data_IF_573102065419
#
_entry.id   IF_573102065419
#
_cell.length_a   1.000
_cell.length_b   1.000
_cell.length_c   1.000
_cell.angle_alpha   90.00
_cell.angle_beta   90.00
_cell.angle_gamma   90.00
#
_symmetry.space_group_name_H-M   'P 1'
#
loop_
_entity.id
_entity.type
_entity.pdbx_description
1 polymer ?
#
# COMPACT_ATOMS: atom_id res chain seq x y z
N UNK A 1 6.66 -24.43 28.14
CA UNK A 1 7.11 -23.14 27.38
C UNK A 1 6.00 -22.22 26.54
N UNK A 2 4.83 -22.20 27.00
CA UNK A 2 4.27 -21.71 25.71
C UNK A 2 4.80 -19.98 25.28
N UNK A 3 5.24 -20.02 23.13
CA UNK A 3 5.93 -19.33 23.17
C UNK A 3 4.86 -18.28 23.10
N UNK A 4 5.34 -16.83 23.27
CA UNK A 4 5.14 -15.44 23.03
C UNK A 4 4.28 -15.16 21.46
N UNK A 5 2.59 -15.56 22.16
CA UNK A 5 1.93 -15.73 20.76
C UNK A 5 1.68 -13.96 20.15
N UNK A 6 1.78 -13.79 19.15
CA UNK A 6 1.75 -12.04 18.95
C UNK A 6 0.62 -11.74 19.58
N UNK A 7 -1.12 -12.42 19.36
CA UNK A 7 -1.91 -12.01 20.18
C UNK A 7 -1.45 -11.75 21.80
N UNK A 8 -0.33 -11.86 22.49
CA UNK A 8 -0.48 -11.55 23.80
C UNK A 8 0.55 -10.58 24.00
N UNK A 9 1.38 -9.78 22.95
CA UNK A 9 2.20 -9.03 22.45
C UNK A 9 1.08 -7.76 22.21
N UNK A 10 0.32 -7.87 21.49
CA UNK A 10 -0.66 -6.98 21.27
C UNK A 10 -1.57 -6.18 21.99
N UNK A 11 -2.13 -7.74 23.39
CA UNK A 11 -2.61 -6.80 23.98
C UNK A 11 -1.90 -6.28 25.56
N UNK A 12 -0.59 -6.64 25.45
CA UNK A 12 0.15 -5.50 26.46
C UNK A 12 0.76 -4.24 25.84
N UNK A 13 0.55 -3.94 24.35
CA UNK A 13 0.85 -2.76 24.20
C UNK A 13 -0.33 -2.00 24.33
N UNK A 14 -1.71 -2.72 24.11
CA UNK A 14 -2.74 -1.75 23.88
C UNK A 14 -2.89 -1.39 25.73
N UNK A 15 -2.48 -2.29 26.62
CA UNK A 15 -2.61 -2.18 27.91
C UNK A 15 -1.77 -1.01 28.48
N UNK A 16 -0.09 -0.37 27.70
CA UNK A 16 0.64 0.46 28.43
C UNK A 16 0.32 1.34 27.56
N UNK A 17 -0.48 1.52 26.64
CA UNK A 17 -0.84 2.86 25.54
C UNK A 17 -2.22 3.38 26.03
N UNK A 18 -3.52 2.58 26.79
CA UNK A 18 -4.63 2.95 27.69
C UNK A 18 -4.00 3.57 29.41
N UNK A 19 -2.86 2.70 30.18
CA UNK A 19 -2.35 3.19 31.53
C UNK A 19 -1.86 4.65 31.11
N UNK A 20 -0.82 4.96 30.48
CA UNK A 20 -0.45 5.66 29.64
C UNK A 20 -1.17 6.79 29.73
N UNK A 21 -2.10 6.34 28.65
CA UNK A 21 -3.02 7.75 28.63
C UNK A 21 -4.16 8.18 29.96
N UNK A 22 -4.37 7.36 30.99
CA UNK A 22 -4.99 7.50 31.87
C UNK A 22 -4.43 8.06 33.17
N UNK A 23 -3.09 7.29 32.96
CA UNK A 23 -2.17 8.64 33.84
C UNK A 23 -1.98 9.74 33.81
N UNK A 24 -1.93 10.24 32.11
CA UNK A 24 -2.17 11.58 31.66
C UNK A 24 -3.24 11.97 32.08
N UNK A 25 -4.16 11.51 31.72
CA UNK A 25 -5.59 12.21 32.37
C UNK A 25 -6.13 12.60 33.76
N UNK A 26 -4.99 11.54 34.06
CA UNK A 26 -4.81 12.11 36.11
C UNK A 26 -4.01 13.26 36.36
N UNK A 27 -3.05 13.31 35.80
CA UNK A 27 -2.29 14.38 36.40
C UNK A 27 -2.65 15.81 35.39
N UNK A 28 -3.49 15.61 34.74
CA UNK A 28 -4.38 16.64 33.71
C UNK A 28 -5.52 16.95 35.17
N UNK A 29 -5.70 16.36 36.33
CA UNK A 29 -6.60 16.66 37.02
C UNK A 29 -8.16 16.54 36.23
N UNK A 30 -8.62 15.66 35.17
CA UNK A 30 -9.39 15.48 34.13
C UNK A 30 -10.81 14.83 35.01
N UNK A 31 -11.77 15.10 36.13
CA UNK A 31 -12.77 14.22 36.24
C UNK A 31 -13.96 13.80 35.54
N UNK A 32 -14.04 14.27 33.93
CA UNK A 32 -14.53 13.65 33.36
C UNK A 32 -14.03 12.89 32.53
N UNK A 33 -14.67 11.54 32.41
CA UNK A 33 -14.78 10.56 31.42
C UNK A 33 -14.64 11.41 30.28
N UNK A 34 -15.39 11.55 29.80
CA UNK A 34 -15.20 12.61 28.28
C UNK A 34 -14.34 13.41 28.02
N UNK A 35 -13.52 14.39 28.63
CA UNK A 35 -12.64 14.97 29.03
C UNK A 35 -11.25 14.21 28.94
N UNK A 36 -10.74 13.27 29.99
CA UNK A 36 -9.94 12.10 30.06
C UNK A 36 -9.98 11.22 28.33
N UNK A 37 -11.01 10.47 28.04
CA UNK A 37 -11.01 9.93 26.49
C UNK A 37 -10.46 11.23 25.19
N UNK A 38 -11.12 12.71 25.34
CA UNK A 38 -10.46 13.32 24.69
C UNK A 38 -8.89 13.52 24.61
N UNK A 39 -8.37 13.78 25.54
CA UNK A 39 -7.16 13.84 26.12
C UNK A 39 -6.10 12.25 26.02
N UNK A 40 -7.13 11.40 25.93
CA UNK A 40 -5.89 9.95 25.69
C UNK A 40 -6.12 9.77 23.88
N UNK A 41 -7.27 10.80 23.24
CA UNK A 41 -7.34 10.78 21.93
C UNK A 41 -6.37 11.73 21.11
N UNK A 42 -5.38 12.73 21.73
CA UNK A 42 -4.68 13.53 21.55
C UNK A 42 -3.15 13.11 21.86
N UNK A 43 -3.04 12.34 23.76
CA UNK A 43 -2.43 11.77 23.38
C UNK A 43 -1.63 10.39 21.88
N UNK A 44 -2.51 10.06 21.73
CA UNK A 44 -2.29 8.52 20.58
C UNK A 44 -1.77 9.41 19.52
N UNK A 45 -3.05 10.84 19.25
CA UNK A 45 -2.30 11.37 18.04
C UNK A 45 -0.78 11.77 18.02
N UNK A 46 -0.51 12.86 19.28
CA UNK A 46 0.92 12.80 19.60
C UNK A 46 1.87 11.71 19.23
N UNK A 47 2.21 10.63 19.80
CA UNK A 47 2.74 9.42 19.25
C UNK A 47 2.85 9.22 18.00
N UNK A 48 1.82 9.43 16.94
CA UNK A 48 2.18 9.53 15.26
C UNK A 48 1.86 10.09 14.65
N UNK A 49 2.54 11.38 15.65
CA UNK A 49 2.67 13.17 15.02
C UNK A 49 3.80 12.38 14.43
N UNK A 50 4.97 12.58 14.71
CA UNK A 50 6.72 12.56 14.06
C UNK A 50 6.71 11.74 12.85
N UNK A 51 5.64 10.58 12.76
CA UNK A 51 5.94 9.87 11.47
C UNK A 51 4.70 10.66 10.35
N UNK A 52 4.06 11.51 10.91
CA UNK A 52 2.81 12.08 9.52
C UNK A 52 4.38 13.63 9.13
N UNK A 53 4.67 14.39 10.17
CA UNK A 53 5.84 15.14 10.27
C UNK A 53 7.22 14.49 9.62
N UNK A 54 7.40 13.57 9.83
CA UNK A 54 8.63 13.38 8.74
C UNK A 54 7.87 12.85 6.92
N UNK A 55 6.51 12.25 7.00
CA UNK A 55 5.85 12.34 5.46
C UNK A 55 5.86 13.74 5.13
N UNK A 56 5.48 14.59 5.76
CA UNK A 56 5.43 15.93 5.60
C UNK A 56 6.52 16.55 4.40
N UNK A 57 7.54 15.96 5.75
CA UNK A 57 8.95 16.71 5.35
C UNK A 57 9.68 15.77 3.87
N UNK A 58 9.53 14.54 3.80
CA UNK A 58 9.16 13.86 2.13
C UNK A 58 8.49 14.48 1.09
N UNK A 59 7.55 14.49 1.36
CA UNK A 59 6.82 14.98 0.44
C UNK A 59 7.17 16.90 -0.50
N UNK A 60 7.58 17.43 0.58
CA UNK A 60 8.20 18.77 0.58
C UNK A 60 9.68 18.87 -0.49
N UNK A 61 10.36 18.04 0.34
CA UNK A 61 12.26 17.51 -0.42
C UNK A 61 11.36 17.00 -1.97
N UNK A 62 10.09 16.31 -1.66
CA UNK A 62 9.99 16.19 -3.09
C UNK A 62 9.47 16.76 -4.14
N UNK A 63 8.88 17.91 -3.63
CA UNK A 63 8.42 18.83 -4.25
C UNK A 63 9.47 19.92 -4.54
N UNK A 64 10.45 19.54 -3.99
CA UNK A 64 11.89 20.84 -4.34
C UNK A 64 13.11 20.06 -4.95
N UNK A 65 12.63 18.40 -5.27
CA UNK A 65 13.19 17.89 -6.15
C UNK A 65 12.28 17.91 -7.95
N UNK A 66 11.00 18.63 -7.80
CA UNK A 66 10.62 18.15 -9.37
C UNK A 66 10.99 18.86 -10.41
N UNK A 67 11.91 20.28 -9.94
CA UNK A 67 12.21 21.22 -11.07
C UNK A 67 13.18 20.13 -12.02
N UNK A 68 14.10 19.44 -11.26
CA UNK A 68 15.32 19.17 -11.50
C UNK A 68 14.98 17.89 -12.36
N UNK A 69 13.76 17.62 -11.91
CA UNK A 69 13.44 16.12 -12.38
C UNK A 69 12.76 16.41 -13.96
N UNK A 70 12.20 17.54 -13.75
CA UNK A 70 11.00 18.13 -15.11
C UNK A 70 12.66 18.45 -16.14
N UNK A 71 13.30 19.17 -15.49
CA UNK A 71 14.49 19.34 -16.59
C UNK A 71 15.45 17.63 -17.25
N UNK A 72 15.55 16.87 -16.42
CA UNK A 72 15.94 16.01 -17.02
C UNK A 72 14.63 14.77 -17.79
N UNK A 73 13.60 15.51 -17.47
CA UNK A 73 12.30 14.84 -18.28
C UNK A 73 12.34 15.83 -20.08
N UNK A 74 12.60 17.10 -19.72
CA UNK A 74 12.54 17.63 -21.01
C UNK A 74 14.05 17.45 -22.02
N UNK A 75 15.34 17.09 -21.19
CA UNK A 75 16.34 16.29 -22.01
C UNK A 75 15.81 14.80 -22.62
N UNK A 76 15.18 14.09 -21.88
CA UNK A 76 15.02 12.61 -22.61
C UNK A 76 13.79 13.16 -23.74
N UNK A 77 12.58 13.69 -23.87
CA UNK A 77 11.83 14.30 -24.66
C UNK A 77 12.65 14.79 -25.70
N UNK A 78 13.33 15.58 -25.54
CA UNK A 78 14.09 15.74 -26.92
C UNK A 78 14.67 14.99 -27.55
N UNK A 79 14.96 13.83 -27.29
CA UNK A 79 16.08 12.46 -27.80
C UNK A 79 14.84 11.41 -28.09
N UNK A 80 13.66 11.66 -27.49
CA UNK A 80 12.55 10.29 -27.59
C UNK A 80 11.62 10.92 -28.69
N UNK A 81 11.54 12.30 -29.36
CA UNK A 81 10.52 12.88 -29.76
C UNK A 81 11.62 12.75 -31.11
N UNK A 82 12.58 12.91 -31.61
CA UNK A 82 13.46 13.13 -32.38
C UNK A 82 12.98 12.44 -33.68
N UNK A 83 12.81 13.01 -34.67
CA UNK A 83 12.18 11.48 -35.85
C UNK A 83 13.21 10.22 -35.99
N UNK A 84 14.32 10.82 -36.06
CA UNK A 84 15.21 9.90 -36.44
C UNK A 84 15.74 9.28 -35.59
N UNK A 85 15.53 8.89 -34.15
CA UNK A 85 16.01 8.53 -33.16
C UNK A 85 15.28 6.78 -33.20
N UNK A 86 16.54 6.31 -33.02
CA UNK A 86 16.56 4.66 -32.85
C UNK A 86 15.88 4.08 -31.78
N UNK A 87 15.63 3.15 -31.50
CA UNK A 87 14.87 2.15 -30.49
C UNK A 87 15.98 1.94 -29.06
N UNK A 88 16.77 1.99 -29.69
CA UNK A 88 18.06 1.70 -28.60
C UNK A 88 18.60 3.14 -27.92
N UNK A 89 18.08 4.10 -28.64
CA UNK A 89 18.38 5.82 -28.23
C UNK A 89 17.78 6.01 -27.30
N UNK A 90 16.41 5.62 -27.54
CA UNK A 90 14.99 5.49 -26.78
C UNK A 90 14.93 4.91 -25.52
N UNK A 91 15.30 3.67 -25.53
CA UNK A 91 15.96 2.70 -24.42
C UNK A 91 16.81 3.58 -23.63
N UNK A 92 18.29 3.59 -23.95
CA UNK A 92 19.14 4.64 -23.34
C UNK A 92 19.12 5.91 -23.07
N UNK A 93 18.06 6.56 -23.35
CA UNK A 93 17.17 7.74 -22.63
C UNK A 93 16.24 7.74 -21.95
N UNK A 94 15.88 6.34 -21.89
CA UNK A 94 14.77 6.27 -20.40
C UNK A 94 15.17 5.43 -19.30
N UNK A 95 16.77 4.92 -19.89
CA UNK A 95 17.49 4.50 -18.48
C UNK A 95 18.00 5.39 -17.57
N UNK A 96 18.57 6.31 -18.92
CA UNK A 96 19.24 7.35 -18.13
C UNK A 96 18.23 8.68 -17.19
N UNK A 97 17.12 8.52 -17.49
CA UNK A 97 15.99 9.49 -16.88
C UNK A 97 15.92 8.56 -15.71
N UNK A 98 15.80 7.45 -15.78
CA UNK A 98 15.37 6.45 -14.19
C UNK A 98 16.84 6.81 -13.32
N UNK A 99 17.67 6.31 -14.05
CA UNK A 99 19.39 6.80 -13.13
C UNK A 99 19.45 8.40 -12.31
N UNK A 100 19.27 8.87 -13.72
CA UNK A 100 18.76 10.57 -12.79
C UNK A 100 17.70 10.86 -12.18
N UNK A 101 16.63 10.39 -12.38
CA UNK A 101 15.63 10.40 -10.79
C UNK A 101 15.95 9.81 -9.78
N UNK A 102 16.54 8.53 -9.71
CA UNK A 102 16.93 7.91 -8.48
C UNK A 102 18.23 8.95 -8.07
N UNK A 103 19.16 9.41 -8.41
CA UNK A 103 20.27 10.36 -8.03
C UNK A 103 19.70 11.34 -7.74
N UNK A 104 18.56 12.25 -8.06
CA UNK A 104 18.11 13.48 -8.15
C UNK A 104 17.27 12.92 -6.57
N UNK A 105 16.24 12.07 -6.86
CA UNK A 105 15.59 11.68 -5.41
C UNK A 105 17.25 11.30 -4.24
N UNK A 106 17.46 10.97 -4.28
CA UNK A 106 18.61 10.14 -3.55
C UNK A 106 19.65 11.61 -2.51
N UNK A 107 19.90 12.50 -3.57
CA UNK A 107 20.27 13.75 -3.51
C UNK A 107 19.39 14.75 -2.48
N UNK A 108 18.16 14.97 -2.55
CA UNK A 108 16.86 15.28 -1.65
C UNK A 108 16.75 14.49 -0.86
N UNK A 109 17.25 13.34 -0.47
CA UNK A 109 17.04 12.01 0.29
C UNK A 109 15.99 11.27 0.53
N UNK A 110 14.74 11.45 -0.23
CA UNK A 110 13.83 10.98 -0.86
C UNK A 110 13.44 9.77 -1.54
N UNK A 111 12.09 9.15 -1.44
CA UNK A 111 11.68 8.34 -2.43
C UNK A 111 9.97 8.08 -2.40
N UNK A 112 9.27 7.57 -3.13
CA UNK A 112 7.86 7.20 -3.20
C UNK A 112 7.71 6.66 -1.44
N UNK A 113 8.25 5.51 -0.99
CA UNK A 113 7.95 4.54 0.04
C UNK A 113 8.24 6.01 1.11
N UNK A 114 9.42 6.63 1.17
CA UNK A 114 9.07 7.60 2.05
C UNK A 114 8.36 8.46 2.34
N UNK A 115 7.34 8.71 1.27
CA UNK A 115 6.57 9.82 1.07
C UNK A 115 5.36 8.94 1.30
N UNK A 116 5.06 7.92 1.19
CA UNK A 116 3.73 7.34 1.54
C UNK A 116 3.71 6.33 2.42
N UNK A 117 4.60 5.49 3.27
CA UNK A 117 4.52 4.75 4.51
C UNK A 117 4.58 5.28 5.54
N UNK A 118 4.77 6.51 6.08
CA UNK A 118 5.10 7.28 7.18
C UNK A 118 3.71 7.46 7.07
N UNK A 119 2.83 7.97 6.60
CA UNK A 119 0.90 8.40 6.50
C UNK A 119 0.49 6.92 6.66
N UNK A 120 0.68 6.34 6.00
CA UNK A 120 0.26 4.66 5.98
C UNK A 120 0.46 4.14 7.26
N UNK A 121 2.00 3.63 7.80
CA UNK A 121 1.66 3.59 9.46
C UNK A 121 0.80 4.14 10.42
N UNK A 122 0.69 5.71 10.02
CA UNK A 122 0.37 6.74 11.14
C UNK A 122 -1.04 6.62 11.12
N UNK A 123 -1.51 5.95 9.91
CA UNK A 123 -2.83 5.51 9.79
C UNK A 123 -3.25 4.74 10.59
N UNK A 124 -2.85 3.86 10.54
CA UNK A 124 -2.64 2.22 10.64
C UNK A 124 -2.76 2.39 12.23
N UNK A 125 -1.78 2.93 12.60
CA UNK A 125 -1.67 3.33 14.07
C UNK A 125 -2.65 3.93 14.76
N UNK A 126 -3.30 5.29 14.28
CA UNK A 126 -4.32 5.73 14.86
C UNK A 126 -5.85 5.19 14.57
N UNK A 127 -6.01 4.12 13.67
CA UNK A 127 -7.10 3.71 13.25
C UNK A 127 -6.97 2.24 14.96
N UNK A 128 -5.61 1.21 15.06
CA UNK A 128 -5.47 0.58 16.24
C UNK A 128 -5.66 1.38 17.35
N UNK A 129 -5.27 2.61 17.90
CA UNK A 129 -5.70 3.35 18.86
C UNK A 129 -6.83 3.90 19.46
N UNK A 130 -7.85 4.32 18.19
CA UNK A 130 -8.89 4.42 18.03
C UNK A 130 -9.83 3.21 18.23
N UNK A 131 -9.42 1.76 18.08
CA UNK A 131 -10.07 0.69 18.29
C UNK A 131 -9.37 0.36 19.88
N UNK A 132 -8.59 -0.31 19.83
CA UNK A 132 -8.19 -1.26 21.04
C UNK A 132 -8.26 -0.61 22.54
N UNK A 133 -7.09 0.02 22.15
CA UNK A 133 -6.59 1.12 23.43
C UNK A 133 -7.63 2.16 23.96
N UNK A 134 -8.61 2.50 23.27
CA UNK A 134 -10.02 3.38 23.66
C UNK A 134 -10.87 2.91 24.11
N UNK A 135 -11.17 1.37 23.41
CA UNK A 135 -12.77 0.56 24.00
C UNK A 135 -11.91 0.22 25.49
N UNK A 136 -10.52 -0.18 26.05
CA UNK A 136 -10.11 -0.87 27.00
C UNK A 136 -10.45 0.62 28.42
N UNK A 137 -9.75 1.68 27.58
CA UNK A 137 -9.82 3.27 28.42
C UNK A 137 -11.93 3.35 28.55
N UNK A 138 -12.48 3.29 27.57
CA UNK A 138 -14.29 3.46 27.41
C UNK A 138 -14.89 2.46 28.54
N UNK A 139 -14.46 0.82 28.80
CA UNK A 139 -14.54 -0.43 29.35
C UNK A 139 -14.31 0.16 31.02
N UNK A 140 -13.35 1.14 31.17
CA UNK A 140 -12.81 0.99 32.79
C UNK A 140 -13.33 1.99 33.34
N UNK A 141 -14.12 2.80 32.26
CA UNK A 141 -15.13 3.86 32.97
C UNK A 141 -16.48 3.60 33.43
N UNK A 142 -16.76 2.73 32.32
CA UNK A 142 -18.41 2.03 32.38
C UNK A 142 -18.73 0.92 33.67
N UNK A 143 -17.41 -0.22 33.14
CA UNK A 143 -17.79 -1.35 34.29
C UNK A 143 -16.97 -1.09 35.39
N UNK A 144 -15.65 -0.74 35.62
CA UNK A 144 -14.78 -0.53 36.80
C UNK A 144 -14.97 0.70 38.01
N UNK A 145 -15.24 1.89 37.00
CA UNK A 145 -15.59 3.41 37.71
C UNK A 145 -17.22 3.76 37.40
N UNK A 146 -17.63 2.90 37.05
CA UNK A 146 -19.21 3.09 37.06
C UNK A 146 -20.21 4.39 36.26
N UNK A 147 -18.75 5.03 35.93
CA UNK A 147 -19.08 5.92 35.27
C UNK A 147 -19.68 6.36 33.96
N UNK A 148 -20.99 7.06 33.63
CA UNK A 148 -21.24 7.26 32.54
C UNK A 148 -20.36 7.94 31.70
N UNK A 149 -19.99 7.86 30.41
CA UNK A 149 -19.50 8.34 29.06
C UNK A 149 -20.47 9.53 28.52
N UNK A 150 -20.58 10.65 29.28
CA UNK A 150 -21.94 11.78 28.40
C UNK A 150 -20.94 12.65 28.16
N UNK A 151 -21.29 12.99 26.69
CA UNK A 151 -20.56 14.09 25.99
C UNK A 151 -20.92 15.45 27.10
N UNK A 152 -19.40 16.51 27.13
CA UNK A 152 -20.11 17.68 27.62
C UNK A 152 -20.64 18.50 26.72
N UNK A 153 -20.57 18.29 25.83
CA UNK A 153 -21.39 19.10 24.60
C UNK A 153 -22.88 18.56 24.05
N UNK A 154 -23.58 17.83 25.06
CA UNK A 154 -24.67 17.26 24.59
C UNK A 154 -25.78 18.28 25.25
N UNK A 155 -26.77 18.98 24.58
CA UNK A 155 -27.68 19.58 24.99
C UNK A 155 -28.90 18.56 24.98
N UNK A 156 -29.52 18.82 26.04
CA UNK A 156 -30.70 18.03 26.40
C UNK A 156 -32.29 19.20 26.00
N UNK A 157 -33.12 18.78 24.93
CA UNK A 157 -34.26 20.02 24.81
C UNK A 157 -35.54 19.32 24.89
N UNK A 158 -36.21 20.44 25.79
CA UNK A 158 -37.26 20.34 26.69
C UNK A 158 -38.60 20.87 25.79
N UNK A 159 -39.34 20.35 25.19
CA UNK A 159 -40.76 21.19 24.78
C UNK A 159 -42.05 20.44 25.52
N UNK A 160 -41.91 21.14 26.25
CA UNK A 160 -43.64 21.21 27.08
C UNK A 160 -44.37 22.12 26.19
N UNK A 161 -45.39 20.94 25.67
CA UNK A 161 -46.35 21.39 25.00
C UNK A 161 -47.63 22.38 25.15
N UNK A 162 -47.36 22.70 26.82
CA UNK A 162 -47.91 23.93 26.79
C UNK A 162 -47.38 25.31 27.19
N UNK A 163 -46.26 25.20 26.90
CA UNK A 163 -44.83 27.21 26.85
C UNK A 163 -44.75 27.11 25.05
N UNK A 164 -45.19 27.99 24.81
CA UNK A 164 -44.59 28.11 23.49
C UNK A 164 -43.25 28.55 23.24
N UNK A 165 -42.34 28.66 23.88
CA UNK A 165 -40.68 28.66 24.06
C UNK A 165 -40.09 28.02 25.10
N UNK A 166 -38.93 26.86 23.65
CA UNK A 166 -38.76 25.88 24.14
C UNK A 166 -37.83 26.54 25.17
N UNK A 167 -37.34 25.84 26.38
CA UNK A 167 -36.11 25.94 26.84
C UNK A 167 -34.92 25.27 26.63
N UNK A 168 -33.93 25.84 26.25
CA UNK A 168 -32.60 25.21 25.92
C UNK A 168 -31.58 24.92 27.36
N UNK A 169 -31.94 23.81 28.03
CA UNK A 169 -30.44 23.20 29.28
C UNK A 169 -29.84 22.62 28.68
N UNK A 170 -28.32 22.76 28.68
CA UNK A 170 -27.25 22.21 28.76
C UNK A 170 -27.14 21.17 29.78
N UNK A 171 -26.68 19.22 29.00
CA UNK A 171 -27.20 18.45 29.88
C UNK A 171 -26.09 18.18 31.38
N UNK A 172 -25.14 19.05 31.55
CA UNK A 172 -24.43 19.31 32.57
C UNK A 172 -25.07 19.36 34.00
N UNK A 173 -26.18 19.81 33.49
CA UNK A 173 -27.10 20.40 34.97
C UNK A 173 -28.14 19.34 34.99
N UNK A 174 -28.41 18.29 34.32
CA UNK A 174 -29.67 17.05 34.33
C UNK A 174 -28.94 15.94 35.24
N UNK A 175 -27.71 15.33 35.49
CA UNK A 175 -27.06 14.53 35.69
C UNK A 175 -27.74 14.34 37.78
N UNK A 176 -28.01 15.27 38.17
CA UNK A 176 -27.96 15.57 39.73
C UNK A 176 -29.59 15.83 40.36
N UNK A 177 -30.59 15.65 39.60
CA UNK A 177 -31.83 15.53 39.97
C UNK A 177 -32.67 14.59 39.79
N UNK A 178 -32.23 13.37 39.34
CA UNK A 178 -32.93 11.68 39.17
C UNK A 178 -33.64 11.14 40.25
N UNK A 179 -32.65 11.60 41.37
CA UNK A 179 -32.94 10.62 42.75
C UNK A 179 -34.28 11.22 44.16
N UNK A 180 -34.03 12.39 43.89
CA UNK A 180 -35.11 12.58 45.39
C UNK A 180 -36.75 14.01 44.70
N UNK A 181 -37.04 13.39 43.82
CA UNK A 181 -38.25 13.90 43.60
C UNK A 181 -39.53 12.67 43.51
N UNK A 182 -39.74 11.55 44.21
CA UNK A 182 -40.84 10.91 43.91
C UNK A 182 -41.99 11.52 45.64
N UNK A 183 -42.14 12.33 45.65
CA UNK A 183 -43.43 12.46 46.53
C UNK A 183 -44.00 13.88 46.46
N UNK A 184 -45.74 14.04 46.03
CA UNK A 184 -46.40 14.57 46.28
C UNK A 184 -46.64 15.68 44.69
N UNK A 185 -47.23 15.16 43.71
CA UNK A 185 -48.47 16.23 43.80
C UNK A 185 -49.39 16.23 42.41
N UNK A 186 -50.61 15.58 41.78
CA UNK A 186 -51.53 15.25 40.87
C UNK A 186 -51.40 16.92 40.31
N UNK A 187 -51.04 17.18 39.26
CA UNK A 187 -51.25 18.11 38.18
C UNK A 187 -50.65 17.82 37.06
N UNK A 188 -52.01 17.71 36.11
CA UNK A 188 -51.76 17.46 34.62
C UNK A 188 -50.43 17.40 34.05
N UNK A 189 -49.93 16.04 33.57
CA UNK A 189 -48.85 15.38 32.80
C UNK A 189 -48.44 16.37 31.52
N UNK A 190 -48.34 17.87 31.31
CA UNK A 190 -47.72 17.92 30.69
C UNK A 190 -46.45 17.15 30.14
N UNK A 191 -46.68 16.43 29.12
CA UNK A 191 -45.93 15.79 28.27
C UNK A 191 -44.30 16.51 27.81
N UNK A 192 -43.71 16.37 28.53
CA UNK A 192 -42.54 17.42 28.40
C UNK A 192 -41.55 16.00 27.30
N UNK A 193 -41.34 16.48 26.68
CA UNK A 193 -40.85 15.94 25.12
C UNK A 193 -39.21 16.19 25.86
N UNK A 194 -37.89 15.08 25.74
CA UNK A 194 -36.97 15.23 25.99
C UNK A 194 -36.69 14.95 24.68
N UNK A 195 -35.71 15.23 23.68
CA UNK A 195 -34.30 14.40 22.91
C UNK A 195 -33.11 15.24 23.30
N UNK A 196 -32.05 14.59 23.16
CA UNK A 196 -30.64 15.39 23.22
C UNK A 196 -30.10 15.20 21.99
N UNK A 197 -29.50 16.13 21.68
CA UNK A 197 -28.07 16.40 20.49
C UNK A 197 -26.53 16.36 21.25
N UNK A 198 -26.21 15.53 20.68
CA UNK A 198 -24.75 15.39 20.89
C UNK A 198 -23.89 15.42 19.84
N UNK A 199 -23.04 17.13 19.56
CA UNK A 199 -22.17 17.71 18.67
C UNK A 199 -20.70 16.85 18.60
N UNK A 200 -20.61 16.22 19.53
CA UNK A 200 -19.12 16.02 19.62
C UNK A 200 -18.43 14.95 18.22
N UNK A 201 -19.53 13.65 17.75
CA UNK A 201 -19.11 13.31 16.78
C UNK A 201 -19.27 14.09 15.35
N UNK A 202 -20.09 15.11 15.63
CA UNK A 202 -19.80 16.00 14.05
C UNK A 202 -18.98 16.81 14.06
N UNK A 203 -18.53 17.45 15.48
CA UNK A 203 -16.84 17.64 15.79
C UNK A 203 -15.81 17.63 15.04
N UNK A 204 -15.89 15.90 16.04
CA UNK A 204 -14.64 15.35 15.06
C UNK A 204 -14.89 14.62 13.52
N UNK A 205 -16.02 14.44 13.10
CA UNK A 205 -15.87 14.78 11.95
C UNK A 205 -15.68 15.79 10.85
N UNK A 206 -16.17 16.81 11.48
CA UNK A 206 -15.90 18.58 11.00
C UNK A 206 -14.02 18.43 11.27
N UNK A 207 -13.53 18.40 12.42
CA UNK A 207 -12.01 18.28 11.97
C UNK A 207 -11.26 17.51 11.68
N UNK A 208 -11.96 15.98 11.15
CA UNK A 208 -11.00 15.12 10.08
C UNK A 208 -11.35 15.72 9.22
N UNK A 209 -12.33 16.42 8.66
CA UNK A 209 -12.63 16.90 7.23
C UNK A 209 -11.60 18.05 6.86
N UNK A 210 -11.55 18.74 8.01
CA UNK A 210 -10.91 20.04 7.84
C UNK A 210 -9.14 19.45 7.74
N UNK A 211 -9.01 18.64 8.39
CA UNK A 211 -7.47 17.77 7.96
C UNK A 211 -7.49 16.65 7.22
N UNK A 212 -8.59 16.34 6.55
CA UNK A 212 -7.89 15.67 5.38
C UNK A 212 -7.82 16.86 4.19
N UNK A 213 -8.90 17.35 3.89
CA UNK A 213 -8.99 18.83 3.18
C UNK A 213 -7.52 19.23 3.47
N UNK A 214 -7.10 19.74 4.27
CA UNK A 214 -5.51 20.18 3.91
C UNK A 214 -4.30 19.63 3.93
N UNK A 215 -4.58 18.27 4.35
CA UNK A 215 -3.63 17.18 3.74
C UNK A 215 -3.54 17.30 2.34
N UNK A 216 -4.55 17.40 1.56
CA UNK A 216 -4.92 16.95 0.25
C UNK A 216 -4.91 17.93 -0.43
N UNK A 217 -5.08 19.36 0.00
CA UNK A 217 -4.53 20.49 -0.79
C UNK A 217 -2.70 20.77 -0.70
N UNK A 218 -2.36 20.02 0.44
CA UNK A 218 -0.61 20.45 0.13
C UNK A 218 -0.22 19.42 -0.62
N UNK A 219 -0.75 18.45 -1.68
CA UNK A 219 -0.13 17.71 -2.36
C UNK A 219 -0.70 17.76 -3.94
N UNK A 220 -1.41 19.22 -4.03
CA UNK A 220 -2.20 19.33 -5.50
C UNK A 220 -0.74 19.97 -5.63
N UNK A 221 -0.56 20.18 -7.37
CA UNK A 221 0.29 20.52 -8.13
C UNK A 221 1.47 19.64 -8.12
N UNK A 222 1.49 18.83 -8.19
CA UNK A 222 2.39 17.28 -8.59
C UNK A 222 1.95 16.85 -9.96
N UNK A 223 0.62 16.37 -10.26
CA UNK A 223 0.05 16.35 -11.26
C UNK A 223 -1.20 16.66 -11.43
N UNK A 224 -1.40 16.80 -12.64
CA UNK A 224 -3.47 17.21 -13.37
C UNK A 224 -3.69 15.63 -12.99
N UNK A 225 -3.57 14.48 -13.28
CA UNK A 225 -4.21 13.68 -12.93
C UNK A 225 -4.30 13.24 -11.13
N UNK A 226 -3.30 13.52 -10.43
CA UNK A 226 -2.84 13.48 -9.03
C UNK A 226 -4.21 14.59 -8.71
N UNK A 227 -4.13 15.65 -8.91
CA UNK A 227 -5.29 16.80 -8.32
C UNK A 227 -6.42 16.35 -8.64
N UNK A 228 -6.81 15.97 -9.83
CA UNK A 228 -8.36 15.51 -10.05
C UNK A 228 -8.71 14.35 -9.22
N UNK A 229 -7.58 13.47 -9.06
CA UNK A 229 -8.01 12.22 -7.92
C UNK A 229 -8.23 12.45 -6.74
N UNK A 230 -7.38 13.47 -6.14
CA UNK A 230 -7.45 14.65 -4.56
C UNK A 230 -8.55 15.43 -4.68
N UNK A 231 -9.00 15.83 -5.88
CA UNK A 231 -10.54 16.38 -6.07
C UNK A 231 -11.56 15.36 -5.73
N UNK A 232 -11.33 14.25 -6.51
CA UNK A 232 -12.77 13.27 -6.04
C UNK A 232 -12.26 12.97 -5.08
N UNK A 233 -11.27 12.44 -3.88
CA UNK A 233 -11.14 12.20 -2.82
C UNK A 233 -11.47 13.09 -1.65
N UNK A 234 -11.40 14.42 -2.25
CA UNK A 234 -11.86 15.23 -1.28
C UNK A 234 -13.51 15.72 -0.93
N UNK A 235 -14.18 15.27 -2.13
CA UNK A 235 -15.72 15.21 -2.28
C UNK A 235 -16.29 14.17 -1.37
N UNK A 236 -15.68 12.76 -1.68
CA UNK A 236 -15.79 11.75 -0.72
C UNK A 236 -16.06 11.73 0.47
N UNK A 237 -14.26 12.57 0.94
CA UNK A 237 -14.29 12.62 2.53
C UNK A 237 -15.55 13.91 2.94
N UNK A 238 -15.51 15.31 2.19
CA UNK A 238 -16.56 15.73 2.75
C UNK A 238 -17.81 14.87 2.77
N UNK A 239 -18.27 14.09 1.43
CA UNK A 239 -19.84 13.26 1.74
C UNK A 239 -19.10 12.56 2.55
N UNK A 240 -19.09 11.68 3.12
CA UNK A 240 -18.95 11.24 4.06
C UNK A 240 -18.55 11.36 5.48
N UNK A 241 -17.58 12.68 5.91
CA UNK A 241 -17.87 13.60 7.11
C UNK A 241 -19.36 14.30 7.21
N UNK A 242 -19.68 14.53 5.88
CA UNK A 242 -21.34 15.61 6.23
C UNK A 242 -22.15 14.25 6.52
N UNK A 243 -21.99 13.18 5.87
CA UNK A 243 -23.34 12.03 6.57
C UNK A 243 -23.51 11.74 7.74
N UNK A 244 -21.65 11.56 8.90
CA UNK A 244 -21.49 10.99 9.70
C UNK A 244 -22.09 12.48 10.63
N UNK A 245 -21.87 13.81 10.51
CA UNK A 245 -22.14 14.84 11.03
C UNK A 245 -23.64 15.03 11.18
N UNK A 246 -24.53 14.74 9.85
CA UNK A 246 -25.86 15.25 10.04
C UNK A 246 -26.46 14.02 10.70
N UNK A 247 -25.95 12.63 10.21
CA UNK A 247 -26.54 11.57 11.08
C UNK A 247 -25.93 11.62 12.20
N UNK A 248 -25.30 12.02 12.93
CA UNK A 248 -24.93 12.19 14.49
C UNK A 248 -26.31 13.19 15.20
N UNK A 249 -26.47 14.20 14.59
CA UNK A 249 -26.78 15.78 14.89
C UNK A 249 -28.00 15.52 14.66
N UNK A 250 -29.06 14.50 13.43
CA UNK A 250 -30.19 14.21 13.53
C UNK A 250 -30.47 12.68 14.61
N UNK A 251 -29.91 11.84 14.68
CA UNK A 251 -30.48 11.24 15.49
C UNK A 251 -30.95 11.10 16.62
N UNK A 252 -31.03 11.80 17.66
CA UNK A 252 -31.71 12.10 18.48
C UNK A 252 -33.15 12.36 18.57
N UNK A 253 -33.40 13.61 17.53
CA UNK A 253 -34.49 14.13 16.84
C UNK A 253 -35.46 12.72 15.89
N UNK A 254 -35.14 11.68 15.30
CA UNK A 254 -35.35 11.32 14.78
C UNK A 254 -35.70 9.77 15.60
N UNK A 255 -34.67 9.47 16.44
CA UNK A 255 -35.29 8.15 17.31
C UNK A 255 -36.39 8.72 17.99
N UNK A 256 -36.50 10.27 18.79
CA UNK A 256 -37.91 10.61 19.43
C UNK A 256 -38.89 10.83 18.12
N UNK A 257 -39.05 10.76 16.64
CA UNK A 257 -40.21 11.08 15.99
C UNK A 257 -40.27 9.94 15.95
N UNK A 258 -39.83 8.65 15.47
CA UNK A 258 -40.14 7.12 15.29
C UNK A 258 -40.53 6.27 17.02
N UNK A 259 -40.22 6.91 17.91
CA UNK A 259 -40.79 6.57 19.53
C UNK A 259 -39.74 5.18 19.17
N UNK A 260 -38.40 5.30 18.48
CA UNK A 260 -37.69 3.72 18.95
C UNK A 260 -36.07 4.25 19.69
N UNK A 261 -36.04 3.39 20.47
CA UNK A 261 -34.67 3.83 21.14
C UNK A 261 -33.55 4.90 20.54
N UNK A 262 -32.91 5.89 20.76
CA UNK A 262 -31.52 5.93 20.62
C UNK A 262 -30.86 5.21 19.84
N UNK A 263 -30.82 5.50 18.43
CA UNK A 263 -29.70 4.97 17.79
C UNK A 263 -28.21 5.58 18.42
N UNK A 264 -27.54 4.76 18.58
CA UNK A 264 -25.87 4.83 18.86
C UNK A 264 -25.09 4.14 17.81
N UNK A 265 -24.93 5.14 16.85
CA UNK A 265 -24.27 4.50 15.70
C UNK A 265 -22.98 3.80 16.27
N UNK A 266 -22.42 4.44 16.75
CA UNK A 266 -20.90 4.40 17.84
C UNK A 266 -20.66 3.98 18.83
N UNK A 267 -19.89 3.57 19.42
CA UNK A 267 -19.82 3.24 20.69
C UNK A 267 -18.97 4.56 21.61
N UNK A 268 -19.56 5.08 22.97
CA UNK A 268 -19.53 6.17 23.56
C UNK A 268 -18.26 6.89 23.96
N UNK A 269 -17.26 5.93 23.82
CA UNK A 269 -16.35 6.48 24.16
C UNK A 269 -14.67 6.81 22.66
N UNK A 270 -16.21 6.58 21.86
CA UNK A 270 -15.16 6.57 20.30
C UNK A 270 -15.36 8.46 19.54
N UNK A 271 -16.64 8.78 19.76
CA UNK A 271 -16.81 10.27 19.60
C UNK A 271 -15.28 11.06 20.18
N UNK A 272 -15.51 11.07 22.11
CA UNK A 272 -14.39 12.28 22.31
C UNK A 272 -13.31 11.78 22.29
N UNK A 273 -12.31 10.51 21.90
CA UNK A 273 -11.26 9.98 21.49
C UNK A 273 -10.93 10.48 20.21
N UNK A 274 -12.02 10.30 18.94
CA UNK A 274 -12.08 10.86 18.03
C UNK A 274 -11.64 12.04 17.69
N UNK A 275 -12.46 13.15 18.43
CA UNK A 275 -12.19 14.39 18.54
C UNK A 275 -10.99 14.99 19.34
N UNK A 276 -10.38 14.55 19.98
CA UNK A 276 -9.00 14.86 20.50
C UNK A 276 -8.34 14.60 18.87
N UNK A 277 -8.30 13.30 18.85
CA UNK A 277 -6.73 12.79 17.65
C UNK A 277 -7.27 13.95 16.59
N UNK A 278 -8.12 14.12 15.82
CA UNK A 278 -8.77 15.48 15.39
C UNK A 278 -7.87 16.60 15.54
N UNK A 279 -8.14 17.08 16.68
CA UNK A 279 -7.98 17.81 17.17
C UNK A 279 -6.15 18.69 17.66
N UNK A 280 -5.82 17.94 17.74
CA UNK A 280 -4.11 17.37 18.34
C UNK A 280 -3.81 17.45 16.76
N UNK A 281 -4.50 17.17 15.71
CA UNK A 281 -3.44 16.89 14.00
C UNK A 281 -4.15 18.52 13.59
N UNK A 282 -5.14 19.20 13.83
CA UNK A 282 -5.61 20.39 13.59
C UNK A 282 -4.36 21.55 14.14
N UNK A 283 -3.89 21.68 15.50
CA UNK A 283 -2.98 21.89 15.89
C UNK A 283 -1.49 21.72 15.31
N UNK A 284 -1.32 20.61 14.95
CA UNK A 284 0.06 20.60 14.20
C UNK A 284 -0.30 20.91 13.01
N UNK A 285 -1.10 21.06 12.06
CA UNK A 285 -1.57 21.89 11.01
C UNK A 285 -1.21 23.16 11.19
N UNK A 286 -2.53 24.22 12.39
CA UNK A 286 -2.08 25.36 12.10
C UNK A 286 -0.75 25.60 12.37
N UNK A 287 -0.05 24.69 13.46
CA UNK A 287 1.39 25.36 13.66
C UNK A 287 2.27 25.60 12.51
N UNK A 288 2.24 24.56 11.94
CA UNK A 288 2.95 24.04 10.68
C UNK A 288 2.60 24.81 9.22
N UNK A 289 1.56 25.78 9.76
CA UNK A 289 1.09 27.05 8.68
C UNK A 289 2.48 28.17 8.82
N UNK A 290 2.67 28.52 9.47
CA UNK A 290 3.53 29.83 10.33
C UNK A 290 5.24 29.58 9.95
N UNK A 291 5.54 30.22 9.73
CA UNK A 291 7.11 30.22 9.44
C UNK A 291 7.99 29.86 10.41
N UNK A 292 7.82 29.95 11.77
CA UNK A 292 8.35 29.45 13.16
C UNK A 292 8.01 27.87 13.22
N UNK A 293 6.81 27.79 13.12
CA UNK A 293 6.26 25.88 12.51
C UNK A 293 7.05 25.35 11.58
N UNK A 294 7.01 25.84 10.29
CA UNK A 294 7.95 24.95 9.44
C UNK A 294 9.65 24.68 10.07
N UNK A 295 9.75 26.15 10.56
CA UNK A 295 11.34 25.43 11.04
C UNK A 295 11.62 24.50 12.35
N UNK A 296 10.51 24.42 13.28
CA UNK A 296 10.49 23.51 14.11
C UNK A 296 9.90 22.27 13.63
N UNK A 297 9.70 22.24 12.59
CA UNK A 297 9.27 20.70 11.69
C UNK A 297 10.49 20.63 10.73
N UNK A 298 11.29 21.66 10.50
CA UNK A 298 12.35 21.79 9.33
C UNK A 298 11.43 21.33 7.92
N UNK A 299 10.80 21.94 7.44
CA UNK A 299 9.63 22.01 6.62
C UNK A 299 10.35 22.60 5.42
N UNK A 300 10.85 22.22 4.25
CA UNK A 300 11.42 23.11 3.26
C UNK A 300 9.85 24.08 2.68
N UNK A 301 10.52 25.65 2.32
CA UNK A 301 9.79 25.99 1.48
C UNK A 301 9.53 25.21 0.15
N UNK A 302 8.11 25.44 -0.33
CA UNK A 302 7.68 25.25 -1.82
C UNK A 302 8.37 25.97 -2.38
N UNK A 303 9.33 25.10 -3.68
CA UNK A 303 9.37 26.37 -5.20
C UNK A 303 8.13 27.25 -5.34
N UNK A 304 8.71 28.34 -6.09
CA UNK A 304 7.75 28.91 -6.69
C UNK A 304 7.29 28.19 -7.86
N UNK A 305 7.62 27.48 -8.69
CA UNK A 305 7.43 26.72 -9.73
C UNK A 305 6.30 25.56 -9.26
N UNK A 306 6.07 25.36 -7.83
CA UNK A 306 5.09 24.08 -7.69
C UNK A 306 3.65 24.60 -7.70
N UNK A 307 3.05 23.64 -8.46
CA UNK A 307 1.80 24.09 -8.80
C UNK A 307 1.49 24.55 -10.77
N UNK A 308 2.55 24.51 -11.23
CA UNK A 308 2.61 24.73 -12.61
C UNK A 308 2.78 23.81 -13.86
N UNK A 309 3.00 22.61 -12.79
CA UNK A 309 3.69 21.15 -13.34
C UNK A 309 2.23 20.31 -14.14
N UNK A 310 1.94 20.19 -15.59
CA UNK A 310 1.20 19.44 -15.82
C UNK A 310 1.42 18.29 -16.34
N UNK A 311 0.28 17.82 -17.18
CA UNK A 311 -0.12 16.32 -17.30
C UNK A 311 1.35 15.08 -17.42
N UNK A 312 2.11 15.72 -18.52
CA UNK A 312 3.50 15.13 -19.40
C UNK A 312 4.34 15.08 -18.56
N UNK A 313 4.70 16.66 -17.57
CA UNK A 313 5.95 16.93 -17.22
C UNK A 313 6.02 16.13 -15.86
N UNK A 314 4.95 15.28 -15.25
CA UNK A 314 5.17 14.22 -14.17
C UNK A 314 4.69 12.89 -14.45
N UNK A 315 4.10 12.47 -15.44
CA UNK A 315 3.70 11.17 -15.85
C UNK A 315 4.61 10.31 -16.57
N UNK A 316 5.55 11.38 -17.50
CA UNK A 316 6.60 10.44 -17.61
C UNK A 316 8.24 10.42 -16.97
N UNK A 317 8.13 11.02 -15.95
CA UNK A 317 9.10 11.01 -14.96
C UNK A 317 8.64 9.59 -14.39
N UNK A 318 7.64 8.69 -14.15
CA UNK A 318 7.16 7.91 -13.39
C UNK A 318 8.01 6.77 -13.51
N UNK A 319 8.45 5.57 -12.55
CA UNK A 319 9.50 4.44 -13.29
C UNK A 319 8.69 3.38 -13.95
N UNK A 320 7.31 3.42 -13.65
CA UNK A 320 6.34 2.57 -14.09
C UNK A 320 6.48 3.20 -15.92
N UNK A 321 6.27 4.08 -15.95
CA UNK A 321 5.98 3.82 -17.35
C UNK A 321 7.48 4.39 -18.18
N UNK A 322 8.43 4.97 -17.78
CA UNK A 322 9.98 5.34 -18.29
C UNK A 322 10.31 3.14 -18.27
N UNK A 323 9.73 2.33 -17.83
CA UNK A 323 10.14 1.03 -17.96
C UNK A 323 9.16 0.72 -19.21
N UNK A 324 7.90 1.27 -18.93
CA UNK A 324 6.69 0.57 -20.05
C UNK A 324 7.44 1.32 -21.62
N UNK A 325 7.70 2.91 -21.75
CA UNK A 325 7.96 3.25 -22.93
C UNK A 325 9.32 2.85 -23.67
N UNK A 326 10.61 2.48 -22.89
CA UNK A 326 11.50 2.07 -23.27
C UNK A 326 11.43 0.90 -24.30
N UNK A 327 10.75 -0.01 -24.04
CA UNK A 327 10.81 -1.63 -24.38
C UNK A 327 9.71 -1.97 -25.64
N UNK A 328 10.02 -2.66 -26.12
CA UNK A 328 8.73 -3.25 -27.05
C UNK A 328 7.44 -3.65 -26.10
N UNK A 329 6.61 -3.14 -26.04
CA UNK A 329 5.36 -3.17 -25.32
C UNK A 329 5.57 -4.94 -25.41
N UNK A 330 5.51 -5.79 -26.35
CA UNK A 330 5.49 -7.34 -26.45
C UNK A 330 6.32 -7.62 -25.68
N UNK A 331 7.50 -7.36 -25.59
CA UNK A 331 9.12 -7.80 -25.00
C UNK A 331 8.36 -7.63 -23.54
N UNK A 332 8.01 -6.44 -22.93
CA UNK A 332 7.82 -6.10 -21.92
C UNK A 332 6.52 -6.87 -21.44
N UNK A 333 5.40 -7.05 -21.63
CA UNK A 333 4.85 -8.27 -21.33
C UNK A 333 4.70 -9.17 -21.34
N UNK A 334 5.40 -9.89 -21.71
CA UNK A 334 6.23 -11.39 -21.69
C UNK A 334 7.22 -11.33 -20.34
N UNK A 335 7.96 -9.94 -20.33
CA UNK A 335 8.40 -9.99 -18.78
C UNK A 335 7.60 -9.50 -17.33
N UNK A 336 6.74 -9.28 -17.60
CA UNK A 336 6.06 -8.90 -16.63
C UNK A 336 4.99 -10.34 -16.50
N UNK A 337 4.50 -10.69 -17.95
CA UNK A 337 3.81 -12.17 -17.38
C UNK A 337 5.07 -13.52 -16.86
N UNK A 338 5.95 -13.21 -17.34
CA UNK A 338 6.69 -14.35 -16.61
C UNK A 338 7.14 -13.71 -15.08
N UNK A 339 7.93 -12.74 -14.58
CA UNK A 339 7.29 -11.72 -13.29
C UNK A 339 6.20 -12.76 -12.80
N UNK A 340 5.39 -11.69 -13.02
CA UNK A 340 3.94 -12.34 -12.57
C UNK A 340 3.73 -13.91 -11.89
N UNK A 341 3.85 -14.27 -12.86
CA UNK A 341 4.29 -15.79 -12.99
C UNK A 341 4.70 -16.80 -11.99
N UNK A 342 6.45 -15.54 -11.70
CA UNK A 342 7.39 -16.25 -10.36
C UNK A 342 6.48 -15.44 -9.14
N UNK A 343 6.00 -14.57 -9.37
CA UNK A 343 5.69 -13.90 -7.95
C UNK A 343 4.27 -14.64 -7.11
N UNK A 344 3.40 -14.88 -8.15
CA UNK A 344 2.23 -15.73 -7.73
C UNK A 344 2.83 -16.96 -7.31
N UNK A 345 4.01 -18.15 -7.70
CA UNK A 345 4.26 -18.53 -7.80
C UNK A 345 5.01 -18.53 -6.25
N UNK A 346 6.06 -17.85 -6.00
CA UNK A 346 6.97 -17.34 -4.39
C UNK A 346 5.95 -17.08 -3.49
N UNK A 347 4.55 -16.33 -4.08
CA UNK A 347 3.17 -15.87 -2.86
C UNK A 347 2.73 -17.39 -2.52
N UNK A 348 2.42 -17.89 -3.32
CA UNK A 348 1.85 -19.15 -2.89
C UNK A 348 2.52 -20.14 -2.20
N UNK A 349 4.00 -20.66 -2.35
CA UNK A 349 5.24 -21.49 -1.42
C UNK A 349 4.80 -20.54 -0.49
N UNK A 350 5.17 -19.06 0.11
CA UNK A 350 5.01 -18.49 1.51
C UNK A 350 4.00 -18.69 1.88
N UNK A 351 2.82 -18.61 1.56
CA UNK A 351 1.37 -18.96 1.97
C UNK A 351 1.43 -20.38 2.68
N UNK A 352 1.69 -21.27 1.27
CA UNK A 352 1.87 -22.48 1.88
C UNK A 352 2.57 -23.01 3.15
N UNK A 353 4.20 -22.20 3.10
CA UNK A 353 5.24 -22.87 4.44
C UNK A 353 4.43 -21.56 5.77
N UNK A 354 3.08 -20.93 5.67
CA UNK A 354 2.85 -20.24 6.99
C UNK A 354 1.49 -20.88 7.04
N UNK A 355 1.31 -21.68 6.42
CA UNK A 355 0.06 -22.40 6.49
C UNK A 355 0.49 -23.87 6.99
N UNK A 356 1.45 -24.54 6.90
CA UNK A 356 2.27 -25.18 6.90
C UNK A 356 2.85 -25.22 8.50
N UNK A 357 3.28 -24.40 8.78
CA UNK A 357 3.56 -23.66 10.13
C UNK A 357 2.55 -23.59 11.03
N UNK A 358 1.01 -23.45 10.67
CA UNK A 358 0.03 -23.10 11.44
C UNK A 358 -0.74 -24.28 11.51
N UNK A 359 0.11 -25.48 10.86
CA UNK A 359 -0.63 -27.08 11.08
C UNK A 359 -1.74 -27.21 10.34
N UNK A 360 -2.19 -26.01 9.45
CA UNK A 360 -3.64 -26.70 8.70
C UNK A 360 -4.00 -27.23 7.64
N UNK A 361 -2.65 -27.88 6.89
CA UNK A 361 -2.58 -29.02 5.83
C UNK A 361 -1.50 -30.10 5.70
N UNK A 362 -1.76 -31.32 6.08
CA UNK A 362 -0.92 -32.22 5.92
C UNK A 362 -0.76 -33.34 4.53
N UNK A 363 -1.25 -32.82 3.51
CA UNK A 363 -1.30 -33.34 2.39
C UNK A 363 -0.12 -32.42 1.26
N UNK A 364 0.97 -33.76 1.89
CA UNK A 364 2.63 -33.08 1.49
C UNK A 364 2.94 -33.61 0.22
N UNK A 365 2.35 -34.35 -0.24
CA UNK A 365 3.04 -34.99 -1.62
C UNK A 365 3.36 -34.74 -2.83
N UNK A 366 1.92 -34.17 -2.68
CA UNK A 366 1.50 -33.40 -4.61
C UNK A 366 2.12 -31.93 -4.83
N UNK A 367 2.54 -30.92 -3.62
CA UNK A 367 3.26 -29.90 -3.97
C UNK A 367 4.62 -29.87 -3.27
N UNK A 368 5.32 -31.21 -3.03
CA UNK A 368 6.55 -31.70 -3.01
C UNK A 368 6.86 -31.98 -4.34
N UNK A 369 6.51 -33.07 -4.77
CA UNK A 369 6.44 -33.56 -6.22
C UNK A 369 6.45 -32.79 -7.68
N UNK A 370 5.64 -31.68 -7.21
CA UNK A 370 5.80 -30.83 -8.33
C UNK A 370 7.10 -29.81 -8.12
N UNK A 371 7.37 -29.17 -6.77
CA UNK A 371 8.53 -28.25 -6.33
C UNK A 371 9.36 -29.02 -6.86
N UNK A 372 9.88 -30.48 -6.54
CA UNK A 372 10.75 -31.19 -7.27
C UNK A 372 11.19 -31.44 -8.58
N UNK A 373 9.90 -31.22 -9.23
CA UNK A 373 9.77 -31.84 -11.17
C UNK A 373 10.29 -30.48 -11.58
N UNK A 374 9.51 -29.13 -10.62
CA UNK A 374 10.28 -28.23 -11.24
C UNK A 374 11.68 -27.32 -11.27
N UNK A 375 12.22 -28.02 -10.01
CA UNK A 375 13.54 -28.30 -9.85
C UNK A 375 14.36 -28.74 -10.53
N UNK A 376 14.02 -29.87 -11.34
CA UNK A 376 14.19 -30.93 -12.06
C UNK A 376 14.53 -29.98 -13.68
N UNK A 377 13.30 -29.41 -13.77
CA UNK A 377 13.29 -28.56 -15.03
C UNK A 377 14.57 -27.46 -14.94
N UNK A 378 14.47 -26.55 -14.18
CA UNK A 378 15.54 -25.63 -13.61
C UNK A 378 16.91 -26.37 -13.93
N UNK A 379 17.09 -27.06 -13.87
CA UNK A 379 18.55 -28.16 -13.72
C UNK A 379 19.11 -27.91 -14.88
N UNK A 380 18.23 -28.91 -15.51
CA UNK A 380 17.90 -29.72 -17.58
C UNK A 380 18.21 -27.84 -17.87
N UNK A 381 17.23 -26.85 -17.40
CA UNK A 381 17.74 -25.89 -18.79
C UNK A 381 18.63 -25.54 -17.95
N UNK A 382 19.70 -24.87 -16.92
CA UNK A 382 20.48 -24.55 -16.87
C UNK A 382 21.95 -25.84 -17.32
N UNK A 383 21.64 -26.76 -17.34
CA UNK A 383 22.59 -27.27 -18.23
C UNK A 383 22.60 -27.22 -19.68
N UNK A 384 21.57 -26.93 -20.03
CA UNK A 384 21.58 -26.67 -21.46
C UNK A 384 22.07 -25.39 -21.85
N UNK A 385 21.97 -24.16 -21.11
CA UNK A 385 22.67 -23.17 -21.02
C UNK A 385 24.66 -23.27 -21.09
N UNK A 386 24.60 -24.02 -19.93
CA UNK A 386 25.95 -24.59 -20.12
C UNK A 386 26.40 -25.16 -21.13
N UNK A 387 25.70 -26.10 -21.54
CA UNK A 387 25.93 -26.16 -22.94
C UNK A 387 26.31 -25.63 -23.95
N UNK A 388 25.28 -25.47 -24.30
CA UNK A 388 25.90 -23.99 -25.38
C UNK A 388 26.90 -23.33 -24.87
N UNK A 389 27.18 -22.52 -23.58
CA UNK A 389 28.07 -21.59 -23.50
C UNK A 389 29.33 -22.31 -23.75
N UNK A 390 29.25 -23.74 -23.08
CA UNK A 390 30.79 -24.34 -24.07
C UNK A 390 31.14 -24.91 -25.40
N UNK A 391 30.15 -25.15 -25.96
CA UNK A 391 30.22 -25.29 -27.41
C UNK A 391 30.11 -23.78 -27.81
N UNK A 392 30.32 -23.17 -27.14
CA UNK A 392 30.57 -21.28 -27.86
C UNK A 392 31.64 -20.53 -27.68
N UNK A 393 32.48 -21.61 -26.76
CA UNK A 393 33.73 -21.10 -25.96
C UNK A 393 34.82 -22.15 -26.87
N UNK A 394 35.56 -21.15 -28.25
CA UNK A 394 36.29 -21.93 -28.48
C UNK A 394 37.88 -21.94 -27.94
N UNK A 395 38.63 -22.92 -27.09
CA UNK A 395 39.53 -23.56 -26.36
C UNK A 395 40.83 -23.24 -27.26
N UNK A 396 41.45 -22.06 -26.91
CA UNK A 396 42.81 -21.63 -27.77
C UNK A 396 43.47 -22.92 -27.65
N UNK A 397 44.54 -23.60 -28.96
CA UNK A 397 45.83 -23.05 -29.53
C UNK A 397 46.60 -24.22 -30.02
N UNK A 398 47.50 -24.45 -30.58
CA UNK A 398 48.14 -23.53 -31.46
C UNK A 398 48.24 -24.49 -33.13
N UNK A 399 48.30 -22.84 -33.71
CA UNK A 399 49.16 -22.71 -35.26
C UNK A 399 49.02 -23.49 -36.39
N UNK A 400 48.37 -23.11 -37.40
CA UNK A 400 48.32 -23.62 -38.59
C UNK A 400 47.28 -23.84 -39.44
N UNK A 401 46.81 -22.20 -40.10
CA UNK A 401 45.83 -22.23 -41.67
C UNK A 401 44.36 -22.58 -41.73
N UNK A 402 44.13 -21.10 -41.42
CA UNK A 402 42.67 -20.72 -42.54
C UNK A 402 41.64 -21.14 -42.23
N UNK A 403 40.68 -20.73 -41.50
CA UNK A 403 39.25 -20.47 -42.11
C UNK A 403 38.07 -21.47 -42.61
N UNK A 404 37.67 -21.82 -42.06
CA UNK A 404 35.99 -21.87 -42.62
C UNK A 404 34.66 -21.82 -41.43
N UNK A 405 33.58 -20.77 -42.32
CA UNK A 405 32.51 -20.48 -41.64
C UNK A 405 31.60 -21.50 -41.63
N UNK A 406 30.67 -21.65 -40.59
CA UNK A 406 29.32 -22.63 -40.53
C UNK A 406 28.34 -20.94 -40.31
N UNK A 407 27.26 -21.53 -40.07
CA UNK A 407 25.67 -21.16 -40.04
C UNK A 407 25.68 -20.16 -39.52
N UNK A 408 26.52 -18.67 -39.51
CA UNK A 408 25.73 -17.65 -38.33
C UNK A 408 24.47 -17.06 -38.83
N UNK A 409 23.75 -17.40 -37.48
CA UNK A 409 23.28 -16.76 -37.75
C UNK A 409 22.68 -15.06 -37.83
N UNK A 410 21.60 -14.48 -38.27
CA UNK A 410 21.63 -13.57 -38.32
C UNK A 410 21.71 -12.04 -37.21
N UNK A 411 22.18 -12.80 -36.54
CA UNK A 411 22.48 -12.00 -35.20
C UNK A 411 23.88 -11.80 -34.98
N UNK A 412 24.39 -12.88 -35.22
CA UNK A 412 25.91 -13.30 -35.26
C UNK A 412 26.81 -12.31 -36.27
N UNK A 413 26.06 -11.94 -37.64
CA UNK A 413 26.47 -11.10 -38.74
C UNK A 413 26.14 -9.99 -38.44
N UNK A 414 25.13 -9.42 -37.75
CA UNK A 414 25.09 -7.95 -37.45
C UNK A 414 26.38 -7.58 -36.38
N UNK A 415 26.71 -8.40 -35.58
CA UNK A 415 27.57 -8.32 -34.67
C UNK A 415 29.50 -8.50 -35.25
N UNK A 416 29.50 -8.87 -36.08
CA UNK A 416 30.07 -8.90 -37.33
C UNK A 416 30.66 -7.75 -38.12
N UNK A 417 29.40 -7.34 -38.64
CA UNK A 417 29.41 -6.54 -39.60
C UNK A 417 29.76 -4.70 -38.95
N UNK A 418 29.39 -4.49 -37.86
CA UNK A 418 30.03 -3.46 -37.08
C UNK A 418 31.55 -3.73 -36.98
N UNK A 419 32.40 -4.68 -37.10
CA UNK A 419 33.65 -4.62 -36.79
C UNK A 419 34.94 -4.35 -37.84
N UNK A 420 34.39 -4.66 -39.27
CA UNK A 420 35.23 -4.64 -40.33
C UNK A 420 34.40 -3.77 -41.47
N UNK A 421 35.46 -2.72 -42.14
CA UNK A 421 34.98 -2.22 -43.24
C UNK A 421 36.54 -2.25 -43.88
N UNK A 422 35.84 -3.27 -44.83
CA UNK A 422 36.78 -3.41 -46.11
C UNK A 422 38.29 -3.77 -46.21
N UNK A 423 39.42 -3.78 -47.94
CA UNK A 423 37.90 -4.74 -48.69
C UNK A 423 39.42 -5.45 -49.31
N UNK A 424 38.57 -6.26 -50.54
CA UNK A 424 39.32 -7.21 -51.68
C UNK A 424 39.89 -8.30 -51.39
N UNK A 425 39.79 -9.31 -52.09
CA UNK A 425 39.94 -9.89 -53.40
C UNK A 425 39.16 -11.27 -54.18
N UNK A 426 38.31 -11.39 -54.83
CA UNK A 426 38.28 -11.74 -55.93
C UNK A 426 38.61 -13.73 -56.13
N UNK A 427 37.81 -14.83 -56.54
CA UNK A 427 37.94 -15.66 -57.85
C UNK A 427 37.66 -16.88 -57.57
N UNK A 428 37.11 -17.95 -58.59
CA UNK A 428 36.28 -18.92 -58.55
C UNK A 428 36.54 -20.49 -58.63
N UNK A 429 35.55 -20.75 -58.44
CA UNK A 429 34.95 -22.48 -59.29
C UNK A 429 35.95 -23.85 -59.14
N UNK A 430 35.20 -24.55 -58.71
CA UNK A 430 35.33 -25.70 -58.84
C UNK A 430 34.69 -26.41 -58.46
N UNK A 431 33.57 -27.36 -58.19
CA UNK A 431 32.88 -28.77 -58.55
C UNK A 431 33.80 -30.56 -57.31
N UNK A 432 33.33 -30.41 -56.62
CA UNK A 432 32.26 -32.14 -56.89
C UNK A 432 31.85 -32.75 -55.40
N UNK A 433 30.55 -33.02 -55.51
CA UNK A 433 30.40 -34.29 -54.52
C UNK A 433 30.46 -34.73 -53.82
N UNK A 434 30.17 -35.01 -52.03
CA UNK A 434 29.27 -36.05 -51.79
C UNK A 434 29.73 -36.91 -51.04
N UNK A 435 28.98 -36.59 -49.62
CA UNK A 435 28.56 -37.55 -48.42
C UNK A 435 28.19 -37.15 -47.04
N UNK A 436 26.73 -36.72 -46.89
CA UNK A 436 26.26 -35.94 -45.78
C UNK A 436 25.33 -36.54 -45.25
N UNK A 437 24.39 -37.79 -45.52
CA UNK A 437 23.25 -38.27 -45.38
C UNK A 437 23.38 -39.10 -44.01
N UNK A 438 25.05 -39.65 -43.82
CA UNK A 438 24.84 -41.13 -42.80
C UNK A 438 24.51 -40.60 -41.49
N UNK A 439 25.08 -38.98 -40.74
CA UNK A 439 24.57 -38.99 -39.66
C UNK A 439 23.44 -38.34 -39.09
N UNK A 440 22.69 -37.99 -39.61
CA UNK A 440 21.47 -37.01 -39.16
C UNK A 440 20.32 -38.47 -38.78
N UNK A 441 20.10 -39.70 -40.01
CA UNK A 441 19.53 -40.91 -40.18
C UNK A 441 19.53 -41.67 -38.96
N UNK A 442 21.53 -41.53 -38.31
CA UNK A 442 21.34 -42.03 -37.11
C UNK A 442 21.03 -41.51 -35.77
N UNK A 443 21.04 -39.81 -35.66
CA UNK A 443 20.76 -39.24 -34.66
C UNK A 443 19.01 -39.51 -34.58
N UNK A 444 18.28 -39.68 -35.40
CA UNK A 444 16.78 -39.52 -35.95
C UNK A 444 16.59 -41.34 -34.84
N UNK A 445 17.50 -42.34 -35.58
CA UNK A 445 17.59 -43.73 -34.71
C UNK A 445 17.47 -43.42 -33.26
N UNK A 446 18.56 -42.64 -33.07
CA UNK A 446 18.89 -42.78 -31.85
C UNK A 446 17.55 -42.26 -30.85
N UNK A 447 17.32 -40.95 -31.28
CA UNK A 447 16.06 -40.15 -30.69
C UNK A 447 14.61 -41.28 -30.18
N UNK A 448 14.26 -42.00 -31.39
CA UNK A 448 13.24 -42.86 -31.25
C UNK A 448 13.60 -43.52 -30.71
N UNK A 449 14.71 -44.67 -30.05
CA UNK A 449 14.73 -45.36 -29.07
C UNK A 449 14.84 -44.95 -27.76
N UNK A 450 15.34 -43.77 -27.73
CA UNK A 450 14.96 -43.00 -26.56
C UNK A 450 13.50 -42.89 -26.09
N UNK A 451 12.98 -42.70 -27.18
CA UNK A 451 11.02 -42.31 -27.03
C UNK A 451 10.33 -43.66 -26.52
N UNK A 452 10.90 -44.54 -27.30
CA UNK A 452 10.46 -45.97 -27.40
C UNK A 452 10.74 -46.57 -25.47
N UNK A 453 11.85 -46.15 -25.07
CA UNK A 453 12.70 -46.68 -23.88
C UNK A 453 11.56 -46.19 -22.77
N UNK A 454 11.29 -44.63 -23.22
CA UNK A 454 10.74 -43.86 -22.54
C UNK A 454 8.85 -43.87 -22.16
N UNK A 455 8.50 -44.84 -23.30
CA UNK A 455 7.37 -45.20 -23.44
C UNK A 455 6.84 -46.35 -22.39
N UNK A 456 7.88 -47.44 -22.77
CA UNK A 456 8.01 -48.69 -21.89
C UNK A 456 7.90 -48.85 -20.69
N UNK A 457 8.92 -47.30 -20.22
CA UNK A 457 8.93 -47.31 -18.66
C UNK A 457 7.46 -46.43 -18.25
N UNK A 458 7.12 -45.87 -18.87
CA UNK A 458 5.50 -45.79 -18.54
C UNK A 458 4.95 -46.40 -18.67
N UNK A 459 4.41 -47.31 -18.98
CA UNK A 459 3.92 -48.62 -18.85
C UNK A 459 3.98 -49.48 -18.24
N UNK A 460 5.13 -49.78 -17.56
CA UNK A 460 5.62 -50.74 -16.57
C UNK A 460 5.39 -49.99 -15.37
N UNK A 461 5.76 -48.56 -15.22
CA UNK A 461 4.84 -48.34 -13.89
C UNK A 461 3.24 -48.09 -13.69
N UNK A 462 2.69 -47.90 -15.16
CA UNK A 462 0.99 -47.93 -14.90
C UNK A 462 0.94 -49.57 -14.46
N UNK A 463 1.69 -50.56 -15.09
CA UNK A 463 1.46 -52.03 -14.83
C UNK A 463 1.83 -52.43 -13.27
N UNK A 464 2.59 -51.66 -12.41
CA UNK A 464 2.67 -51.66 -11.12
C UNK A 464 2.09 -51.54 -10.30
N UNK A 465 1.91 -49.92 -10.52
CA UNK A 465 0.78 -49.44 -10.12
C UNK A 465 -0.91 -50.34 -9.89
N UNK A 466 -1.13 -50.88 -11.33
CA UNK A 466 -2.12 -51.50 -11.44
C UNK A 466 -2.46 -52.78 -10.56
N UNK A 467 -0.88 -53.37 -10.26
CA UNK A 467 -1.22 -54.75 -9.46
C UNK A 467 -0.82 -54.11 -7.67
N UNK A 468 -0.23 -53.39 -7.81
CA UNK A 468 -0.09 -52.76 -6.21
C UNK A 468 -1.70 -51.89 -5.76
N UNK A 469 -2.76 -51.56 -6.74
CA UNK A 469 -3.48 -51.35 -6.15
C UNK A 469 -4.63 -52.77 -5.90
N UNK A 470 -4.56 -53.50 -6.71
CA UNK A 470 -5.14 -54.49 -6.45
C UNK A 470 -4.65 -55.52 -5.62
N UNK A 471 -3.67 -55.50 -4.82
CA UNK A 471 -3.09 -55.85 -3.62
C UNK A 471 -3.75 -55.21 -2.33
N UNK A 472 -4.22 -53.76 -2.07
CA UNK A 472 -4.27 -53.16 -1.73
C UNK A 472 -5.92 -53.16 -1.38
N UNK A 473 -6.84 -53.52 -2.29
CA UNK A 473 -8.15 -53.42 -2.61
C UNK A 473 -8.64 -55.15 -2.85
#
# INVERSE_FOLDING_TARGET
MLCQTSVRRIGTLSTVLANGALYLAHWAALQTPASALALSGCFFRCLTLPLTVYGDQCLRRAACALPELQNAHTDYLSIVDHPNAIAWEKRVAAQKLQRDRQRIFHSYRTNNVKMFAPHAVAAAASLYCLGVPTQQIGTFFIQDAGMAIVSPLAVSYVTSASASAGHFAWATTLATTTSAAAASSSSVAATSVLFTVDPTLALAAGLTCFNVCRHLHQRMGFNTRLDRWIGNVRRAALGSCAVIATGSLLSGPLAYALAVPAFHFFPPYLAPAWLGMGAATALKNAIASTAPGRALFRLPSYPPQHGTYGEESTAAGHEYRLAFTGVDVEETRHVWETQKRVLDYECDVRIHRWLTRLGLFDELDELTYEADRLRQKRAVARQRRLARDAAASPSAEPEGRAAHAGPTTQAARRRHAMRQEEPFSTQRATTTNGADGVSEEALIAQMDRLQEEESKRRQDLKAAREVAWKQKH
#
